data_IF_219543666334
#
_entry.id   IF_219543666334
#
_cell.length_a   1.000
_cell.length_b   1.000
_cell.length_c   1.000
_cell.angle_alpha   90.00
_cell.angle_beta   90.00
_cell.angle_gamma   90.00
#
_symmetry.space_group_name_H-M   'P 1'
#
loop_
_entity.id
_entity.type
_entity.pdbx_description
1 polymer ?
2 polymer ?
3 water ?
#
# COMPACT_ATOMS: atom_id res chain seq x y z
N UNK A 13 9.40 0.90 -23.76
CA UNK A 13 8.82 1.66 -22.66
C UNK A 13 7.52 2.33 -23.08
N UNK A 14 6.43 1.98 -22.40
CA UNK A 14 5.10 2.48 -22.72
C UNK A 14 4.66 3.51 -21.67
N UNK A 15 3.58 4.21 -21.99
CA UNK A 15 3.06 5.25 -21.12
C UNK A 15 2.42 4.65 -19.87
N UNK A 16 2.05 5.54 -18.95
CA UNK A 16 1.45 5.13 -17.68
C UNK A 16 0.18 4.33 -17.93
N UNK A 17 0.17 3.09 -17.43
CA UNK A 17 -0.96 2.19 -17.62
C UNK A 17 -1.10 1.30 -16.41
N UNK A 18 -2.12 0.45 -16.43
CA UNK A 18 -2.42 -0.47 -15.34
C UNK A 18 -1.99 -1.88 -15.74
N UNK A 19 -1.27 -2.54 -14.83
CA UNK A 19 -0.83 -3.91 -15.00
C UNK A 19 -1.42 -4.76 -13.89
N UNK A 20 -1.18 -6.07 -13.99
CA UNK A 20 -1.72 -7.01 -13.03
C UNK A 20 -0.93 -6.97 -11.72
N UNK A 21 -1.59 -7.40 -10.64
CA UNK A 21 -0.93 -7.56 -9.34
C UNK A 21 -1.81 -8.51 -8.52
N UNK A 22 -1.52 -9.81 -8.61
CA UNK A 22 -2.31 -10.83 -7.93
C UNK A 22 -1.84 -10.93 -6.49
N UNK A 23 -2.63 -10.37 -5.57
CA UNK A 23 -2.31 -10.44 -4.15
C UNK A 23 -2.80 -11.77 -3.60
N UNK A 24 -1.91 -12.48 -2.91
CA UNK A 24 -2.23 -13.78 -2.31
C UNK A 24 -1.95 -13.68 -0.82
N UNK A 25 -3.00 -13.72 -0.01
CA UNK A 25 -2.85 -13.55 1.43
C UNK A 25 -2.07 -14.68 2.07
N UNK A 26 -2.09 -15.87 1.47
CA UNK A 26 -1.30 -16.98 2.00
C UNK A 26 0.19 -16.72 1.86
N UNK A 27 0.59 -15.96 0.84
CA UNK A 27 1.99 -15.61 0.67
C UNK A 27 2.51 -14.66 1.74
N UNK A 28 1.61 -14.02 2.50
CA UNK A 28 1.99 -13.07 3.54
C UNK A 28 1.68 -13.59 4.94
N UNK A 29 1.27 -14.85 5.05
CA UNK A 29 0.92 -15.38 6.36
C UNK A 29 -0.32 -14.78 6.98
N UNK A 30 -1.17 -14.13 6.18
CA UNK A 30 -2.37 -13.49 6.68
C UNK A 30 -3.59 -14.41 6.66
N UNK A 31 -3.43 -15.66 6.22
CA UNK A 31 -4.55 -16.60 6.23
C UNK A 31 -4.92 -17.05 7.63
N UNK A 32 -4.10 -16.76 8.64
CA UNK A 32 -4.46 -17.14 10.00
C UNK A 32 -5.61 -16.30 10.53
N UNK A 33 -5.75 -15.05 10.06
CA UNK A 33 -6.84 -14.20 10.49
C UNK A 33 -7.85 -13.88 9.40
N UNK A 34 -7.50 -14.07 8.12
CA UNK A 34 -8.41 -13.82 7.01
C UNK A 34 -9.07 -15.13 6.61
N UNK A 35 -10.40 -15.12 6.57
CA UNK A 35 -11.15 -16.30 6.15
C UNK A 35 -11.38 -16.30 4.64
N UNK A 36 -11.90 -15.20 4.11
CA UNK A 36 -12.19 -15.09 2.67
C UNK A 36 -12.25 -13.63 2.30
N UNK A 37 -11.73 -13.23 1.12
CA UNK A 37 -11.06 -14.13 0.18
C UNK A 37 -9.60 -14.36 0.54
N UNK A 38 -8.96 -15.32 -0.12
CA UNK A 38 -7.55 -15.61 0.13
C UNK A 38 -6.63 -15.03 -0.94
N UNK A 39 -7.19 -14.56 -2.06
CA UNK A 39 -6.41 -13.94 -3.12
C UNK A 39 -7.34 -13.08 -3.95
N UNK A 40 -6.78 -12.03 -4.55
CA UNK A 40 -7.57 -11.16 -5.40
C UNK A 40 -6.66 -10.35 -6.30
N UNK A 41 -7.25 -9.81 -7.38
CA UNK A 41 -6.52 -9.00 -8.34
C UNK A 41 -6.59 -7.54 -7.88
N UNK A 42 -5.44 -6.98 -7.52
CA UNK A 42 -5.37 -5.61 -7.05
C UNK A 42 -4.82 -4.64 -8.11
N UNK A 43 -4.16 -5.16 -9.14
CA UNK A 43 -3.53 -4.35 -10.19
C UNK A 43 -2.44 -3.46 -9.62
N UNK A 44 -1.71 -2.77 -10.50
CA UNK A 44 -0.78 -1.73 -10.10
C UNK A 44 -0.55 -0.82 -11.30
N UNK A 45 0.25 0.22 -11.10
CA UNK A 45 0.45 1.24 -12.12
C UNK A 45 1.92 1.30 -12.53
N UNK A 46 2.15 1.42 -13.83
CA UNK A 46 3.52 1.53 -14.33
C UNK A 46 3.49 2.07 -15.75
N UNK A 47 4.48 2.88 -16.08
CA UNK A 47 4.61 3.42 -17.42
C UNK A 47 5.22 4.80 -17.40
N UNK A 48 5.63 5.24 -18.59
CA UNK A 48 6.25 6.55 -18.73
C UNK A 48 5.24 7.66 -18.50
N UNK A 49 5.73 8.79 -17.98
CA UNK A 49 4.92 9.98 -17.74
C UNK A 49 5.53 11.11 -18.57
N UNK A 50 5.16 11.16 -19.85
CA UNK A 50 5.66 12.15 -20.79
C UNK A 50 4.52 13.06 -21.25
N UNK A 51 4.89 14.06 -22.03
CA UNK A 51 3.95 15.08 -22.51
C UNK A 51 3.41 14.71 -23.88
N UNK A 52 2.09 14.86 -24.11
CA UNK A 52 1.12 15.31 -23.12
C UNK A 52 0.59 14.18 -22.25
N UNK A 53 -0.13 14.54 -21.18
CA UNK A 53 -0.70 13.54 -20.28
C UNK A 53 -2.03 13.06 -20.86
N UNK A 54 -2.04 11.82 -21.36
CA UNK A 54 -3.24 11.20 -21.92
C UNK A 54 -3.92 10.36 -20.85
N UNK A 55 -5.13 10.74 -20.48
CA UNK A 55 -5.88 10.02 -19.46
C UNK A 55 -7.36 10.29 -19.67
N UNK A 56 -8.18 9.28 -19.35
CA UNK A 56 -9.63 9.46 -19.42
C UNK A 56 -10.10 10.51 -18.42
N UNK A 57 -9.51 10.53 -17.23
CA UNK A 57 -9.81 11.52 -16.22
C UNK A 57 -8.79 12.65 -16.27
N UNK A 58 -9.25 13.85 -15.92
CA UNK A 58 -8.38 15.02 -16.02
C UNK A 58 -7.30 14.98 -14.95
N UNK A 59 -6.05 15.18 -15.31
CA UNK A 59 -4.97 15.21 -14.29
C UNK A 59 -5.08 16.46 -13.43
N UNK A 60 -4.46 16.39 -12.26
CA UNK A 60 -4.40 17.54 -11.38
C UNK A 60 -3.60 18.66 -12.04
N UNK A 61 -3.89 19.89 -11.65
CA UNK A 61 -3.17 21.04 -12.19
C UNK A 61 -1.68 20.94 -11.89
N UNK A 62 -1.34 20.47 -10.69
CA UNK A 62 0.07 20.33 -10.33
C UNK A 62 0.77 19.31 -11.21
N UNK A 63 0.10 18.20 -11.51
CA UNK A 63 0.70 17.20 -12.39
C UNK A 63 0.95 17.77 -13.78
N UNK A 64 -0.02 18.54 -14.30
CA UNK A 64 0.16 19.18 -15.61
C UNK A 64 1.37 20.11 -15.57
N UNK A 65 1.46 20.94 -14.53
CA UNK A 65 2.56 21.91 -14.44
C UNK A 65 3.90 21.19 -14.35
N UNK A 66 4.00 20.16 -13.52
CA UNK A 66 5.27 19.48 -13.33
C UNK A 66 5.67 18.71 -14.59
N UNK A 67 4.71 18.09 -15.27
CA UNK A 67 5.02 17.40 -16.52
C UNK A 67 5.48 18.38 -17.59
N UNK A 68 4.84 19.56 -17.65
CA UNK A 68 5.27 20.57 -18.61
C UNK A 68 6.67 21.08 -18.30
N UNK A 69 6.98 21.25 -17.02
CA UNK A 69 8.31 21.71 -16.64
C UNK A 69 9.37 20.65 -16.95
N UNK A 70 9.04 19.37 -16.74
CA UNK A 70 9.96 18.31 -17.11
C UNK A 70 10.14 18.22 -18.62
N UNK A 71 9.08 18.51 -19.38
CA UNK A 71 9.22 18.56 -20.84
C UNK A 71 10.08 19.72 -21.27
N UNK A 72 9.99 20.85 -20.57
CA UNK A 72 10.80 22.02 -20.89
C UNK A 72 12.26 21.81 -20.51
N UNK A 73 12.54 21.73 -19.21
CA UNK A 73 13.90 21.53 -18.70
C UNK A 73 13.91 20.26 -17.85
N UNK A 74 14.23 19.10 -18.45
CA UNK A 74 14.28 17.87 -17.65
C UNK A 74 15.41 17.85 -16.64
N UNK A 75 16.46 18.64 -16.84
CA UNK A 75 17.56 18.68 -15.88
C UNK A 75 17.09 19.24 -14.53
N UNK A 76 16.11 20.13 -14.55
CA UNK A 76 15.65 20.77 -13.32
C UNK A 76 14.74 19.84 -12.52
N UNK A 77 13.53 19.62 -13.01
CA UNK A 77 12.55 18.88 -12.23
C UNK A 77 12.43 17.44 -12.71
N UNK A 78 12.23 16.50 -11.79
CA UNK A 78 11.98 15.12 -12.17
C UNK A 78 10.56 14.97 -12.72
N UNK A 79 10.31 13.94 -13.52
CA UNK A 79 8.97 13.78 -14.10
C UNK A 79 7.97 13.28 -13.06
N UNK A 80 6.69 13.36 -13.43
CA UNK A 80 5.64 12.78 -12.61
C UNK A 80 5.73 11.25 -12.65
N UNK A 81 5.02 10.61 -11.74
CA UNK A 81 5.09 9.15 -11.59
C UNK A 81 3.71 8.52 -11.78
N UNK A 82 3.72 7.29 -12.28
CA UNK A 82 2.49 6.56 -12.59
C UNK A 82 1.95 5.93 -11.31
N UNK A 83 0.79 6.41 -10.85
CA UNK A 83 0.20 5.96 -9.58
C UNK A 83 -1.30 5.82 -9.77
N UNK A 84 -1.94 5.05 -8.89
CA UNK A 84 -3.41 4.92 -8.97
C UNK A 84 -4.09 6.26 -8.76
N UNK A 85 -5.16 6.49 -9.53
CA UNK A 85 -6.00 7.68 -9.39
C UNK A 85 -7.44 7.37 -9.05
N UNK A 86 -7.91 6.15 -9.32
CA UNK A 86 -9.21 5.68 -8.88
C UNK A 86 -9.05 4.29 -8.29
N UNK A 87 -9.72 4.04 -7.17
CA UNK A 87 -9.68 2.73 -6.54
C UNK A 87 -11.09 2.32 -6.11
N UNK A 88 -11.28 1.01 -5.99
CA UNK A 88 -12.53 0.41 -5.56
C UNK A 88 -12.27 -0.49 -4.35
N UNK A 89 -13.28 -0.68 -3.50
CA UNK A 89 -13.08 -1.49 -2.29
C UNK A 89 -13.29 -2.97 -2.56
N UNK A 90 -12.91 -3.79 -1.57
CA UNK A 90 -13.24 -5.21 -1.58
C UNK A 90 -13.67 -5.60 -0.16
N UNK A 91 -14.53 -6.61 -0.09
CA UNK A 91 -14.99 -7.13 1.19
C UNK A 91 -14.04 -8.22 1.68
N UNK A 92 -13.76 -8.21 2.98
CA UNK A 92 -12.90 -9.20 3.61
C UNK A 92 -13.61 -9.72 4.86
N UNK A 93 -13.69 -11.04 4.99
CA UNK A 93 -14.23 -11.70 6.16
C UNK A 93 -13.05 -12.23 6.97
N UNK A 94 -12.84 -11.69 8.16
CA UNK A 94 -11.64 -12.00 8.94
C UNK A 94 -12.03 -12.18 10.40
N UNK A 95 -11.02 -12.44 11.24
CA UNK A 95 -11.20 -12.63 12.67
C UNK A 95 -10.37 -11.56 13.38
N UNK A 96 -11.03 -10.67 14.10
CA UNK A 96 -10.34 -9.56 14.75
C UNK A 96 -9.69 -10.04 16.04
N UNK A 97 -9.20 -9.10 16.85
CA UNK A 97 -8.46 -9.47 18.06
C UNK A 97 -9.36 -10.04 19.15
N UNK A 98 -10.68 -9.87 19.03
CA UNK A 98 -11.63 -10.32 20.04
C UNK A 98 -12.31 -11.63 19.66
N UNK A 99 -11.72 -12.41 18.74
CA UNK A 99 -12.27 -13.67 18.29
C UNK A 99 -13.68 -13.50 17.72
N UNK A 100 -13.90 -12.40 17.00
CA UNK A 100 -15.14 -12.13 16.33
C UNK A 100 -14.94 -12.19 14.82
N UNK A 101 -15.90 -12.77 14.11
CA UNK A 101 -15.84 -12.84 12.66
C UNK A 101 -16.48 -11.57 12.09
N UNK A 102 -15.67 -10.78 11.40
CA UNK A 102 -16.06 -9.46 10.93
C UNK A 102 -16.04 -9.43 9.41
N UNK A 103 -17.11 -8.92 8.82
CA UNK A 103 -17.19 -8.65 7.39
C UNK A 103 -16.97 -7.15 7.19
N UNK A 104 -15.79 -6.77 6.70
CA UNK A 104 -15.43 -5.37 6.56
C UNK A 104 -15.13 -5.04 5.10
N UNK A 105 -15.62 -3.88 4.67
CA UNK A 105 -15.37 -3.39 3.31
C UNK A 105 -14.14 -2.51 3.35
N UNK A 106 -12.99 -3.07 2.95
CA UNK A 106 -11.75 -2.31 2.89
C UNK A 106 -11.71 -1.47 1.63
N UNK A 107 -11.44 -0.18 1.79
CA UNK A 107 -11.39 0.76 0.69
C UNK A 107 -10.00 0.81 0.08
N UNK A 108 -9.92 1.34 -1.15
CA UNK A 108 -8.66 1.54 -1.85
C UNK A 108 -7.87 0.24 -1.95
N UNK A 109 -8.52 -0.80 -2.48
CA UNK A 109 -7.91 -2.12 -2.60
C UNK A 109 -7.62 -2.52 -4.04
N UNK A 110 -8.41 -2.05 -5.00
CA UNK A 110 -8.27 -2.42 -6.40
C UNK A 110 -8.09 -1.15 -7.22
N UNK A 111 -7.03 -1.10 -8.02
CA UNK A 111 -6.76 0.05 -8.87
C UNK A 111 -7.66 -0.03 -10.10
N UNK A 112 -8.44 1.02 -10.33
CA UNK A 112 -9.33 1.07 -11.49
C UNK A 112 -8.83 1.99 -12.60
N UNK A 113 -7.88 2.87 -12.30
CA UNK A 113 -7.28 3.73 -13.32
C UNK A 113 -5.97 4.28 -12.78
N UNK A 114 -5.01 4.48 -13.69
CA UNK A 114 -3.70 5.00 -13.35
C UNK A 114 -3.50 6.36 -14.01
N UNK A 115 -2.64 7.17 -13.39
CA UNK A 115 -2.35 8.49 -13.92
C UNK A 115 -1.03 8.99 -13.39
N UNK A 116 -0.56 10.08 -14.01
CA UNK A 116 0.73 10.67 -13.65
C UNK A 116 0.51 11.81 -12.67
N UNK A 117 1.21 11.76 -11.54
CA UNK A 117 1.06 12.76 -10.49
C UNK A 117 2.41 13.24 -9.97
N UNK B 4 -8.53 4.93 18.37
CA UNK B 4 -8.03 4.80 17.01
C UNK B 4 -6.73 4.02 16.97
N UNK B 5 -6.45 3.39 15.83
CA UNK B 5 -5.26 2.58 15.68
C UNK B 5 -4.04 3.48 15.54
N UNK B 6 -3.04 3.27 16.41
CA UNK B 6 -1.84 4.11 16.41
C UNK B 6 -0.64 3.36 15.86
N UNK B 7 -0.80 2.76 14.68
CA UNK B 7 0.30 1.99 14.10
C UNK B 7 1.36 2.92 13.49
N UNK B 8 0.93 4.09 12.97
CA UNK B 8 1.89 5.02 12.38
C UNK B 8 2.79 5.68 13.43
N UNK B 9 2.35 5.73 14.69
CA UNK B 9 3.18 6.34 15.73
C UNK B 9 4.45 5.55 15.95
N UNK B 10 4.44 4.24 15.66
CA UNK B 10 5.62 3.41 15.85
C UNK B 10 6.65 3.58 14.73
N UNK B 11 6.22 4.06 13.55
CA UNK B 11 7.14 4.23 12.43
C UNK B 11 7.98 5.50 12.53
N UNK B 12 7.73 6.36 13.51
CA UNK B 12 8.45 7.62 13.61
C UNK B 12 9.84 7.41 14.20
N UNK B 13 9.92 6.75 15.37
CA UNK B 13 11.21 6.53 16.02
C UNK B 13 12.10 5.58 15.24
N UNK B 14 11.53 4.75 14.38
CA UNK B 14 12.30 3.80 13.59
C UNK B 14 13.04 4.50 12.45
N UNK B 48 19.37 -4.38 16.45
CA UNK B 48 18.12 -5.10 16.63
C UNK B 48 17.29 -4.47 17.74
N UNK B 49 17.85 -3.43 18.38
CA UNK B 49 17.13 -2.74 19.44
C UNK B 49 15.95 -1.94 18.89
N UNK B 50 16.12 -1.32 17.72
CA UNK B 50 15.01 -0.61 17.10
C UNK B 50 13.88 -1.57 16.73
N UNK B 51 14.22 -2.79 16.33
CA UNK B 51 13.19 -3.79 16.04
C UNK B 51 12.42 -4.17 17.29
N UNK B 52 13.11 -4.32 18.42
CA UNK B 52 12.42 -4.60 19.67
C UNK B 52 11.54 -3.44 20.11
N UNK B 53 11.99 -2.20 19.90
CA UNK B 53 11.16 -1.05 20.22
C UNK B 53 9.92 -1.00 19.34
N UNK B 54 10.09 -1.29 18.05
CA UNK B 54 8.95 -1.36 17.14
C UNK B 54 7.97 -2.43 17.59
N UNK B 55 8.48 -3.60 17.98
CA UNK B 55 7.60 -4.68 18.45
C UNK B 55 6.84 -4.28 19.70
N UNK B 56 7.54 -3.65 20.66
CA UNK B 56 6.87 -3.21 21.89
C UNK B 56 5.81 -2.16 21.60
N UNK B 57 6.09 -1.24 20.67
CA UNK B 57 5.11 -0.23 20.32
C UNK B 57 3.88 -0.86 19.66
N UNK B 58 4.10 -1.84 18.77
CA UNK B 58 2.97 -2.52 18.15
C UNK B 58 2.16 -3.30 19.17
N UNK B 59 2.82 -3.89 20.17
CA UNK B 59 2.10 -4.55 21.25
C UNK B 59 1.28 -3.54 22.04
N UNK B 60 1.84 -2.36 22.30
CA UNK B 60 1.13 -1.36 23.09
C UNK B 60 -0.08 -0.83 22.34
N UNK B 61 0.01 -0.65 21.03
CA UNK B 61 -1.09 -0.14 20.23
C UNK B 61 -1.96 -1.23 19.62
N UNK B 62 -1.79 -2.49 20.05
CA UNK B 62 -2.52 -3.60 19.45
C UNK B 62 -3.98 -3.66 19.87
N UNK B 63 -4.41 -2.84 20.83
CA UNK B 63 -5.78 -2.93 21.32
C UNK B 63 -6.77 -2.33 20.33
N UNK B 64 -6.57 -1.07 19.96
CA UNK B 64 -7.51 -0.39 19.08
C UNK B 64 -7.48 -0.90 17.66
N UNK B 65 -6.41 -1.59 17.26
CA UNK B 65 -6.27 -2.12 15.90
C UNK B 65 -6.87 -3.52 15.86
N UNK B 66 -8.20 -3.58 15.83
CA UNK B 66 -8.88 -4.86 15.73
C UNK B 66 -8.62 -5.52 14.38
N UNK B 67 -8.79 -4.77 13.30
CA UNK B 67 -8.56 -5.30 11.97
C UNK B 67 -8.06 -4.24 11.01
N UNK B 68 -6.79 -3.87 11.12
CA UNK B 68 -6.17 -2.87 10.27
C UNK B 68 -5.03 -3.49 9.49
N UNK B 69 -4.98 -3.23 8.19
CA UNK B 69 -3.95 -3.84 7.35
C UNK B 69 -2.56 -3.33 7.70
N UNK B 70 -2.45 -2.05 8.10
CA UNK B 70 -1.14 -1.49 8.42
C UNK B 70 -0.52 -2.18 9.62
N UNK B 71 -1.33 -2.58 10.60
CA UNK B 71 -0.80 -3.26 11.78
C UNK B 71 -0.18 -4.61 11.42
N UNK B 72 -0.94 -5.44 10.69
CA UNK B 72 -0.41 -6.74 10.29
C UNK B 72 0.79 -6.58 9.36
N UNK B 73 0.76 -5.58 8.48
CA UNK B 73 1.88 -5.34 7.58
C UNK B 73 3.13 -4.95 8.37
N UNK B 74 2.97 -4.09 9.38
CA UNK B 74 4.12 -3.71 10.20
C UNK B 74 4.65 -4.88 10.99
N UNK B 75 3.77 -5.76 11.47
CA UNK B 75 4.22 -6.96 12.18
C UNK B 75 5.01 -7.86 11.25
N UNK B 76 4.50 -8.07 10.04
CA UNK B 76 5.22 -8.88 9.06
C UNK B 76 6.57 -8.28 8.72
N UNK B 77 6.63 -6.95 8.60
CA UNK B 77 7.89 -6.29 8.32
C UNK B 77 8.89 -6.41 9.45
N UNK B 78 8.42 -6.29 10.69
CA UNK B 78 9.28 -6.49 11.85
C UNK B 78 9.85 -7.90 11.85
N UNK B 79 8.99 -8.89 11.58
CA UNK B 79 9.47 -10.27 11.54
C UNK B 79 10.48 -10.48 10.42
N UNK B 80 10.22 -9.91 9.24
CA UNK B 80 11.13 -10.07 8.12
C UNK B 80 12.48 -9.39 8.38
N UNK B 81 12.47 -8.25 9.07
CA UNK B 81 13.71 -7.57 9.40
C UNK B 81 14.46 -8.24 10.54
N UNK B 82 13.75 -8.92 11.45
CA UNK B 82 14.43 -9.67 12.50
C UNK B 82 15.05 -10.95 11.96
N UNK B 83 14.37 -11.61 11.02
CA UNK B 83 14.93 -12.83 10.43
C UNK B 83 16.11 -12.48 9.53
N UNK B 84 16.03 -11.35 8.84
CA UNK B 84 17.12 -10.94 7.95
C UNK B 84 18.38 -10.65 8.74
N UNK B 85 19.53 -10.84 8.07
CA UNK B 85 20.85 -10.64 8.66
C UNK B 85 21.03 -11.50 9.90
N UNK B 86 21.06 -10.88 11.08
CA UNK B 86 21.24 -11.63 12.33
C UNK B 86 20.65 -10.81 13.48
N UNK B 87 19.45 -11.21 13.92
CA UNK B 87 18.82 -10.61 15.08
C UNK B 87 18.15 -11.72 15.90
N UNK B 88 17.82 -11.37 17.14
CA UNK B 88 17.18 -12.32 18.04
C UNK B 88 16.33 -11.61 19.08
#
# INVERSE_FOLDING_TARGET
MKRQGKRPSKNLKARCSRKALHVNFKDMGWDDWIIAPLEYEAFHCEGLCEFPLRSHLEPTNHAVIQTLMNSMDPESTPPTCCVPTRLSPISILFIDSANNVVYKQYEDMVVESCGCR
ETGQCKILRCNAEYVSSTLSLRGGGSSGALRGGGGGGRGGGVGSGGLCRALRSYALCTRRTARTCRGDLAFHSAVHGIEDLMIQHNCSRQGPTAPPPPRGPALPGAGSGLPAPGTKHHHHHH
#
